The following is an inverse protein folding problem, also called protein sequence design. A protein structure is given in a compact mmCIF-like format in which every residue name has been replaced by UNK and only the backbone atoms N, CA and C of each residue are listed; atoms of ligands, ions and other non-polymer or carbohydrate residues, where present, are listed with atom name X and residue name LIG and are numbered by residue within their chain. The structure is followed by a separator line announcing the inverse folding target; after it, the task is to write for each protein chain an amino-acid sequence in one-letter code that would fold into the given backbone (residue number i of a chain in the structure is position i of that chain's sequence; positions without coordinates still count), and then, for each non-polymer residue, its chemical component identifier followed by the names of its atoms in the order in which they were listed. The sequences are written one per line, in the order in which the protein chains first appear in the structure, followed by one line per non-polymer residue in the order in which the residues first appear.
data_IF_034606205060
#
_entry.id   IF_034606205060
#
_cell.length_a   1.000
_cell.length_b   1.000
_cell.length_c   1.000
_cell.angle_alpha   90.00
_cell.angle_beta   90.00
_cell.angle_gamma   90.00
#
_symmetry.space_group_name_H-M   'P 1'
#
loop_
_entity.id
_entity.type
_entity.pdbx_description
1 polymer ?
#
# COMPACT_ATOMS: atom_id res chain seq x y z
N UNK A 1 -1.94 11.12 4.42
CA UNK A 1 -1.80 10.07 5.45
C UNK A 1 -3.09 9.02 5.39
N UNK A 2 -2.65 7.50 5.59
CA UNK A 2 -3.46 6.70 5.72
C UNK A 2 -3.34 5.82 7.07
N UNK A 3 -4.03 4.79 7.22
CA UNK A 3 -3.84 3.82 8.65
C UNK A 3 -3.23 3.03 7.59
N UNK A 4 -2.14 1.93 7.97
CA UNK A 4 -1.22 1.07 7.02
C UNK A 4 -2.34 0.09 7.54
N UNK A 5 -3.28 -0.48 6.69
CA UNK A 5 -4.28 -2.04 6.07
C UNK A 5 -3.37 -3.13 7.11
N UNK A 6 -1.65 -3.31 6.74
CA UNK A 6 -1.25 -4.26 7.63
C UNK A 6 -1.02 -4.40 8.88
N UNK A 7 -0.28 -2.91 9.38
CA UNK A 7 0.24 -3.05 11.21
C UNK A 7 -0.76 -1.95 11.77
N UNK A 8 -1.80 -1.32 11.22
CA UNK A 8 -2.24 -0.28 11.80
C UNK A 8 -1.32 1.33 12.00
N UNK A 9 0.37 1.08 11.61
CA UNK A 9 0.72 2.65 11.66
C UNK A 9 0.18 3.08 10.88
N UNK A 10 0.76 4.76 10.43
CA UNK A 10 0.81 5.78 9.63
C UNK A 10 1.40 5.51 7.96
N UNK A 11 0.56 5.23 7.25
CA UNK A 11 0.83 4.96 6.01
C UNK A 11 0.84 6.10 4.64
N UNK A 12 1.19 5.78 3.63
CA UNK A 12 1.20 6.35 2.67
C UNK A 12 0.56 6.45 1.48
N UNK A 13 0.34 7.35 0.80
CA UNK A 13 -0.69 6.92 -0.65
C UNK A 13 0.11 7.61 -2.27
N UNK A 14 0.53 7.54 -3.24
CA UNK A 14 0.86 7.97 -3.98
C UNK A 14 0.05 8.15 -5.18
N UNK A 15 -0.12 9.08 -5.83
CA UNK A 15 -1.02 8.54 -7.17
C UNK A 15 -0.11 9.29 -8.15
N UNK A 16 0.25 8.01 -8.78
CA UNK A 16 1.30 7.62 -10.23
C UNK A 16 0.30 8.14 -11.26
N UNK A 17 -0.25 9.32 -11.47
CA UNK A 17 -0.87 9.24 -12.82
C UNK A 17 -0.35 8.91 -14.37
N UNK A 18 0.81 9.21 -14.53
CA UNK A 18 1.63 8.90 -15.54
C UNK A 18 1.74 7.40 -15.80
N UNK A 19 1.77 6.59 -14.88
CA UNK A 19 1.66 5.08 -14.40
C UNK A 19 0.19 4.63 -14.71
N UNK A 20 -0.65 5.51 -14.09
CA UNK A 20 -2.20 4.73 -14.02
C UNK A 20 -2.74 4.00 -12.67
N UNK A 21 -1.15 4.11 -11.53
CA UNK A 21 -1.59 3.52 -10.71
C UNK A 21 -1.70 4.40 -9.50
N UNK A 22 -1.98 3.39 -8.10
CA UNK A 22 -1.79 3.86 -6.83
C UNK A 22 -0.86 2.97 -6.10
N UNK A 23 -0.07 3.76 -5.45
CA UNK A 23 0.47 2.61 -4.49
C UNK A 23 0.29 3.65 -2.84
N UNK A 24 -0.12 2.86 -2.55
CA UNK A 24 -0.48 2.24 -0.79
C UNK A 24 1.16 2.00 -0.05
N UNK A 25 1.55 2.75 0.98
CA UNK A 25 3.01 1.90 1.36
C UNK A 25 3.46 2.27 2.60
N UNK A 26 3.70 1.67 3.65
CA UNK A 26 3.90 1.84 5.13
C UNK A 26 5.39 1.70 5.16
N UNK A 27 6.37 2.61 5.85
CA UNK A 27 7.45 2.75 6.44
C UNK A 27 8.00 1.94 7.26
N UNK A 28 6.66 1.39 8.11
CA UNK A 28 7.01 0.62 9.74
C UNK A 28 6.65 -0.80 9.31
N UNK A 29 5.99 -1.13 8.98
CA UNK A 29 6.34 -2.48 8.06
C UNK A 29 6.27 -3.25 6.72
N UNK A 30 7.21 -2.66 6.08
CA UNK A 30 6.88 -3.06 4.70
C UNK A 30 6.03 -3.00 3.69
N UNK A 31 4.96 -2.63 4.28
CA UNK A 31 3.45 -2.57 3.43
C UNK A 31 3.44 -2.26 1.92
N UNK A 32 3.45 -2.52 1.18
CA UNK A 32 3.02 -2.21 -0.29
C UNK A 32 2.00 -2.75 -0.80
N UNK A 33 1.04 -1.77 -1.51
CA UNK A 33 0.10 -2.13 -2.84
C UNK A 33 0.17 -1.27 -3.47
N UNK A 34 0.04 -1.67 -5.08
CA UNK A 34 -0.07 -1.25 -6.06
C UNK A 34 -1.12 -1.12 -6.78
N UNK A 35 -2.29 -0.52 -6.60
CA UNK A 35 -3.59 -1.07 -8.02
C UNK A 35 -3.55 0.38 -8.80
N UNK A 36 -4.15 -0.39 -10.53
CA UNK A 36 -4.68 0.16 -11.30
C UNK A 36 -5.78 1.75 -10.76
N UNK A 37 -5.68 3.06 -10.96
CA UNK A 37 -6.47 3.69 -10.90
C UNK A 37 -7.67 3.64 -11.08
N UNK A 38 -7.96 3.13 -12.90
CA UNK A 38 -9.06 3.06 -13.56
C UNK A 38 -9.78 1.65 -13.13
N UNK A 39 -9.31 0.44 -13.20
CA UNK A 39 -10.24 -0.70 -12.50
C UNK A 39 -9.82 -1.16 -11.21
N UNK A 40 -9.31 -0.49 -10.17
CA UNK A 40 -8.81 -1.19 -8.99
C UNK A 40 -7.84 -2.44 -8.56
N UNK A 41 -7.84 -2.84 -9.83
CA UNK A 41 -7.39 -3.93 -9.73
C UNK A 41 -5.78 -4.29 -9.38
N UNK A 42 -5.54 -4.66 -8.40
CA UNK A 42 -3.74 -5.79 -7.80
C UNK A 42 -2.71 -5.19 -8.67
N UNK A 43 -1.79 -4.57 -9.07
CA UNK A 43 -0.91 -4.72 -9.88
C UNK A 43 0.10 -5.39 -9.42
N UNK A 44 0.50 -5.50 -7.91
CA UNK A 44 1.60 -5.63 -7.37
C UNK A 44 0.97 -5.47 -5.25
N UNK A 45 1.56 -6.29 -4.73
CA UNK A 45 1.35 -6.45 -3.59
C UNK A 45 2.16 -7.00 -2.66
N UNK A 46 2.69 -6.82 -1.24
CA UNK A 46 3.16 -7.46 -0.18
C UNK A 46 3.05 -6.91 1.06
N UNK A 47 2.77 -7.80 1.62
CA UNK A 47 2.16 -7.51 2.97
C UNK A 47 3.37 -8.39 3.87
N UNK A 48 4.53 -7.89 4.84
CA UNK A 48 4.88 -9.31 5.70
C UNK A 48 4.51 -9.19 6.82
N UNK A 49 4.60 -10.51 7.53
CA UNK A 49 3.89 -10.85 8.92
C UNK A 49 4.15 -9.90 9.98
N UNK A 50 3.39 -9.66 10.62
CA UNK A 50 3.16 -9.24 11.64
C UNK A 50 3.41 -10.17 12.64
N UNK A 51 4.41 -10.09 13.95
CA UNK A 51 4.41 -10.67 14.91
C UNK A 51 3.68 -11.02 15.64
N UNK A 52 2.75 -11.96 16.28
CA UNK A 52 1.49 -11.84 16.70
C UNK A 52 2.20 -11.31 18.67
N UNK A 53 2.15 -10.43 19.40
CA UNK A 53 2.37 -10.30 20.62
C UNK A 53 1.60 -10.83 21.43
#
# INVERSE_FOLDING_TARGET
MIRCPNCGSHGERHYLQKQNVVQTQCPSCDYLMVNCIQTGSVVEAYAPGIPML
#
